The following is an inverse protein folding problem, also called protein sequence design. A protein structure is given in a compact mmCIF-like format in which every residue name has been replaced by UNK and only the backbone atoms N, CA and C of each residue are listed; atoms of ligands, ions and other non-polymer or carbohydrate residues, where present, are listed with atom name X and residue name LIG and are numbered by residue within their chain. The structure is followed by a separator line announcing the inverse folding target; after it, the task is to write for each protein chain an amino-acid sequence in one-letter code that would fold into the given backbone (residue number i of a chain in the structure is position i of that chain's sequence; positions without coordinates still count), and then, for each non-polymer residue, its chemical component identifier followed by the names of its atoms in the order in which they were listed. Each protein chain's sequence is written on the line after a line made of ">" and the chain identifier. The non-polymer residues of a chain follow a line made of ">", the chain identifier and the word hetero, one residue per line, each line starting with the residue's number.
data_IF_205958017494
#
_entry.id   IF_205958017494
#
_cell.length_a   1.000
_cell.length_b   1.000
_cell.length_c   1.000
_cell.angle_alpha   90.00
_cell.angle_beta   90.00
_cell.angle_gamma   90.00
#
_symmetry.space_group_name_H-M   'P 1'
#
loop_
_entity.id
_entity.type
_entity.pdbx_description
1 polymer ?
#
# COMPACT_ATOMS: atom_id res chain seq x y z
N UNK A 1 -5.64 -8.31 13.55
CA UNK A 1 -6.84 -7.48 12.25
C UNK A 1 -6.51 -6.42 11.95
N UNK A 2 -5.84 -6.32 10.89
CA UNK A 2 -6.32 -4.79 10.23
C UNK A 2 -7.83 -4.56 10.09
N UNK A 3 -7.94 -2.90 9.91
CA UNK A 3 -8.63 -2.01 10.11
C UNK A 3 -9.17 -2.16 8.61
N UNK A 4 -10.42 -3.10 8.41
CA UNK A 4 -11.15 -3.08 7.28
C UNK A 4 -12.86 -2.65 6.97
N UNK A 5 -12.66 -1.23 8.20
CA UNK A 5 -13.96 -0.65 8.32
C UNK A 5 -14.10 0.24 7.09
N UNK A 6 -15.36 1.65 7.48
CA UNK A 6 -16.04 1.89 6.81
C UNK A 6 -14.41 3.05 6.50
N UNK A 7 -13.44 3.64 7.22
CA UNK A 7 -12.32 4.33 7.58
C UNK A 7 -11.08 3.84 6.18
N UNK A 8 -10.98 2.39 6.33
CA UNK A 8 -10.27 1.91 5.33
C UNK A 8 -10.51 2.39 3.73
N UNK A 9 -12.58 1.93 3.59
CA UNK A 9 -12.66 2.21 2.39
C UNK A 9 -12.61 4.00 1.73
N UNK A 10 -12.70 4.50 2.84
CA UNK A 10 -12.77 6.00 2.87
C UNK A 10 -11.16 6.11 2.40
N UNK A 11 -9.99 5.63 2.89
CA UNK A 11 -8.72 6.00 2.64
C UNK A 11 -8.20 5.21 1.20
N UNK A 12 -8.52 3.83 0.97
CA UNK A 12 -8.50 3.93 -0.36
C UNK A 12 -9.35 4.90 -1.59
N UNK A 13 -10.30 5.39 -1.00
CA UNK A 13 -11.27 6.53 -2.08
C UNK A 13 -10.13 7.54 -1.87
N UNK A 14 -9.16 8.04 -0.80
CA UNK A 14 -8.65 9.37 -0.82
C UNK A 14 -7.39 9.17 -1.47
N UNK A 15 -6.78 8.15 -1.03
CA UNK A 15 -4.99 7.61 -2.32
C UNK A 15 -6.04 7.26 -3.93
N UNK A 16 -6.67 7.24 -4.07
CA UNK A 16 -7.41 7.22 -5.74
C UNK A 16 -7.46 8.01 -6.19
N UNK A 17 -7.83 8.66 -4.95
CA UNK A 17 -8.09 10.60 -5.74
C UNK A 17 -7.15 11.14 -5.71
N UNK A 18 -5.89 11.00 -5.15
CA UNK A 18 -4.40 11.67 -4.82
C UNK A 18 -3.71 11.01 -6.25
N UNK A 19 -4.07 9.76 -6.69
CA UNK A 19 -3.26 9.49 -7.59
C UNK A 19 -4.01 9.92 -9.29
N UNK A 20 -4.99 10.29 -9.10
CA UNK A 20 -6.15 10.97 -10.22
C UNK A 20 -5.48 12.63 -9.91
N UNK A 21 -4.96 13.09 -11.06
CA UNK A 21 -4.84 14.28 -11.65
C UNK A 21 -6.39 15.52 -11.22
N UNK A 22 -7.22 14.65 -11.96
CA UNK A 22 -8.17 15.45 -11.64
C UNK A 22 -9.81 14.56 -11.78
N UNK A 23 -11.06 14.74 -11.79
CA UNK A 23 -12.10 13.19 -12.18
C UNK A 23 -12.31 13.37 -13.58
N UNK A 24 -11.56 14.35 -14.47
CA UNK A 24 -11.90 14.48 -15.93
C UNK A 24 -11.39 12.88 -16.39
N UNK A 25 -10.49 12.34 -15.61
CA UNK A 25 -9.72 11.51 -16.13
C UNK A 25 -11.02 10.27 -16.66
N UNK A 26 -11.53 9.82 -15.48
CA UNK A 26 -13.22 8.67 -15.30
C UNK A 26 -14.22 9.62 -15.72
N UNK A 27 -14.43 8.45 -17.19
CA UNK A 27 -16.10 9.01 -16.96
C UNK A 27 -17.06 9.00 -15.72
N UNK A 28 -18.13 9.62 -15.23
CA UNK A 28 -19.04 9.54 -14.87
C UNK A 28 -19.05 8.42 -14.28
N UNK A 29 -19.97 7.62 -15.54
CA UNK A 29 -19.91 5.95 -15.05
C UNK A 29 -18.71 5.27 -14.38
N UNK A 30 -17.43 5.29 -15.12
CA UNK A 30 -16.22 4.60 -14.74
C UNK A 30 -15.93 4.73 -12.93
N UNK A 31 -16.65 6.39 -13.02
CA UNK A 31 -16.54 7.10 -11.35
C UNK A 31 -17.58 6.06 -10.62
N UNK A 32 -18.49 5.59 -10.58
CA UNK A 32 -19.94 5.00 -10.38
C UNK A 32 -19.46 3.67 -10.04
N UNK A 33 -18.95 2.70 -11.00
CA UNK A 33 -18.18 1.61 -11.07
C UNK A 33 -17.00 1.50 -9.83
N UNK A 34 -15.91 1.97 -10.25
CA UNK A 34 -15.05 1.82 -9.57
C UNK A 34 -15.35 2.37 -7.49
N UNK A 35 -16.32 3.30 -7.56
CA UNK A 35 -17.00 3.76 -6.09
C UNK A 35 -17.42 2.17 -5.28
N UNK A 36 -18.38 1.52 -6.25
CA UNK A 36 -19.06 0.84 -5.60
C UNK A 36 -18.00 -0.64 -5.78
N UNK A 37 -16.91 -0.89 -6.14
CA UNK A 37 -15.96 -1.99 -6.28
C UNK A 37 -14.87 -1.18 -5.21
N UNK A 38 -14.35 -0.26 -4.58
CA UNK A 38 -13.97 -0.11 -3.75
C UNK A 38 -14.98 -0.08 -2.39
N UNK A 39 -15.75 0.41 -2.25
CA UNK A 39 -17.07 -0.20 -1.70
C UNK A 39 -17.01 -1.71 -0.67
N UNK A 40 -16.67 -2.86 -1.69
CA UNK A 40 -16.94 -4.04 -1.77
C UNK A 40 -15.89 -4.86 -1.62
N UNK A 41 -14.64 -4.39 -2.04
CA UNK A 41 -13.69 -4.97 -2.13
C UNK A 41 -12.98 -5.62 -1.09
N UNK A 42 -13.18 -5.54 0.00
CA UNK A 42 -12.86 -6.15 1.46
C UNK A 42 -14.08 -6.80 2.02
N UNK A 43 -15.64 -6.54 1.32
CA UNK A 43 -16.38 -6.66 2.45
C UNK A 43 -16.95 -8.54 2.48
N UNK A 44 -16.03 -9.30 2.09
CA UNK A 44 -16.01 -10.58 1.86
C UNK A 44 -15.45 -10.79 3.55
N UNK A 45 -14.50 -10.06 3.85
CA UNK A 45 -14.10 -10.64 5.38
C UNK A 45 -15.10 -10.55 6.38
N UNK A 46 -16.12 -9.77 6.73
CA UNK A 46 -17.08 -10.00 7.23
C UNK A 46 -17.80 -11.58 7.29
N UNK A 47 -17.91 -12.42 6.24
CA UNK A 47 -18.60 -13.26 6.47
C UNK A 47 -18.23 -14.93 6.20
N UNK A 48 -16.54 -14.71 6.00
CA UNK A 48 -15.53 -15.88 5.83
C UNK A 48 -14.19 -15.45 6.39
N UNK A 49 -13.72 -14.34 7.23
CA UNK A 49 -12.43 -14.05 6.80
C UNK A 49 -11.18 -14.13 5.70
N UNK A 50 -10.26 -14.46 5.71
CA UNK A 50 -9.67 -14.29 3.90
C UNK A 50 -9.99 -15.22 2.95
N UNK A 51 -10.39 -16.73 3.50
CA UNK A 51 -10.97 -16.86 2.66
C UNK A 51 -12.58 -17.10 1.91
N UNK A 52 -12.79 -15.68 2.39
CA UNK A 52 -14.16 -15.16 2.12
C UNK A 52 -14.27 -14.33 0.86
N UNK A 53 -13.07 -13.69 1.15
CA UNK A 53 -12.54 -12.64 0.10
C UNK A 53 -13.75 -12.47 -1.95
N UNK A 54 -13.76 -13.80 -2.38
CA UNK A 54 -14.27 -14.22 -3.53
C UNK A 54 -15.96 -14.07 -3.48
N UNK A 55 -16.07 -14.34 -2.71
CA UNK A 55 -17.96 -15.02 -2.03
C UNK A 55 -18.64 -13.88 -2.17
N UNK A 56 -18.44 -12.60 -0.67
CA UNK A 56 -19.57 -11.96 -0.43
C UNK A 56 -19.38 -10.50 -1.17
N UNK A 57 -18.56 -9.90 -2.13
CA UNK A 57 -18.84 -9.51 -2.78
C UNK A 57 -19.59 -9.16 -3.83
N UNK A 58 -20.51 -10.33 -3.88
CA UNK A 58 -20.87 -10.96 -4.70
C UNK A 58 -22.21 -10.74 -4.47
N UNK A 59 -22.47 -11.41 -3.13
CA UNK A 59 -23.43 -11.30 -2.39
C UNK A 59 -24.37 -9.66 -2.29
N UNK A 60 -23.17 -8.96 -1.64
CA UNK A 60 -23.93 -7.17 -1.47
C UNK A 60 -24.34 -6.81 -2.75
N UNK A 61 -23.71 -6.87 -3.78
CA UNK A 61 -23.98 -6.84 -5.16
C UNK A 61 -25.43 -7.02 -5.53
N UNK A 62 -25.90 -8.17 -5.44
CA UNK A 62 -27.14 -8.91 -5.35
C UNK A 62 -28.18 -7.96 -5.12
N UNK A 63 -28.11 -7.01 -3.84
CA UNK A 63 -29.36 -6.55 -3.57
C UNK A 63 -28.93 -5.36 -4.05
N UNK A 64 -28.20 -4.85 -4.82
CA UNK A 64 -28.09 -3.57 -5.70
C UNK A 64 -29.34 -3.36 -6.40
N UNK A 65 -30.09 -2.11 -6.95
CA UNK A 65 -30.46 -2.27 -7.65
C UNK A 65 -29.89 -1.61 -9.36
N UNK A 66 -28.67 -3.12 -9.65
CA UNK A 66 -28.01 -2.60 -10.87
C UNK A 66 -28.04 -3.41 -11.45
N UNK A 67 -27.74 -3.46 -12.89
CA UNK A 67 -27.85 -4.72 -14.30
C UNK A 67 -27.19 -5.63 -13.84
N UNK A 68 -27.39 -6.73 -14.36
CA UNK A 68 -26.30 -8.14 -14.31
C UNK A 68 -25.54 -7.87 -14.85
N UNK A 69 -25.13 -7.56 -15.58
CA UNK A 69 -23.45 -7.25 -16.19
C UNK A 69 -22.69 -5.76 -15.63
N UNK A 70 -23.38 -5.41 -14.87
CA UNK A 70 -22.64 -4.21 -14.13
C UNK A 70 -22.00 -4.99 -13.12
N UNK A 71 -23.54 -5.73 -12.36
CA UNK A 71 -22.87 -6.23 -11.37
C UNK A 71 -21.16 -7.35 -11.26
N UNK A 72 -21.90 -8.19 -12.29
CA UNK A 72 -20.34 -9.04 -12.70
C UNK A 72 -19.30 -8.13 -12.98
N UNK A 73 -19.15 -7.09 -13.80
CA UNK A 73 -17.94 -6.14 -13.71
C UNK A 73 -17.32 -5.40 -13.09
N UNK A 74 -18.64 -5.07 -11.43
CA UNK A 74 -18.29 -4.25 -10.24
C UNK A 74 -17.44 -5.22 -9.73
N UNK A 75 -17.85 -6.58 -9.59
CA UNK A 75 -17.48 -8.15 -9.12
C UNK A 75 -16.15 -8.34 -9.29
N UNK A 76 -16.22 -8.23 -10.68
CA UNK A 76 -14.64 -8.88 -11.14
C UNK A 76 -13.55 -7.58 -10.74
N UNK A 77 -14.15 -6.59 -10.88
CA UNK A 77 -12.76 -5.00 -10.42
C UNK A 77 -12.36 -5.38 -9.08
N UNK A 78 -13.38 -5.65 -8.43
CA UNK A 78 -13.71 -6.06 -7.11
C UNK A 78 -12.57 -7.22 -6.70
N UNK A 79 -12.65 -8.36 -7.20
CA UNK A 79 -11.74 -9.29 -7.09
C UNK A 79 -10.68 -9.14 -7.30
N UNK A 80 -10.05 -8.60 -8.51
CA UNK A 80 -8.69 -8.19 -9.16
C UNK A 80 -7.99 -8.09 -7.92
N UNK A 81 -8.26 -6.84 -7.09
CA UNK A 81 -7.44 -6.30 -5.91
C UNK A 81 -6.53 -6.72 -5.98
N UNK A 82 -6.87 -8.56 -5.19
CA UNK A 82 -6.22 -9.30 -4.67
C UNK A 82 -5.28 -10.28 -5.60
N UNK A 83 -4.77 -11.38 -5.08
CA UNK A 83 -4.25 -12.52 -5.89
C UNK A 83 -3.26 -11.89 -6.95
N UNK A 84 -2.96 -13.84 -6.90
CA UNK A 84 -1.27 -14.23 -7.83
C UNK A 84 -1.57 -14.38 -9.26
N UNK A 85 -0.92 -14.47 -10.05
CA UNK A 85 -1.13 -14.91 -11.51
C UNK A 85 -1.60 -14.17 -12.43
N UNK A 86 -1.13 -12.67 -12.45
CA UNK A 86 -1.78 -11.23 -13.42
C UNK A 86 -3.50 -11.31 -13.36
N UNK A 87 -4.21 -10.91 -11.56
CA UNK A 87 -5.57 -10.98 -12.13
C UNK A 87 -6.15 -9.70 -12.96
N UNK A 88 -5.71 -8.59 -12.86
CA UNK A 88 -5.93 -7.56 -13.52
C UNK A 88 -5.90 -7.65 -14.94
N UNK A 89 -4.32 -8.32 -15.14
CA UNK A 89 -4.36 -8.88 -16.95
C UNK A 89 -5.40 -9.83 -17.51
N UNK A 90 -5.65 -10.84 -16.92
CA UNK A 90 -6.75 -11.51 -16.91
C UNK A 90 -8.10 -11.13 -17.47
N UNK A 91 -8.49 -9.68 -17.09
CA UNK A 91 -10.10 -8.73 -17.15
C UNK A 91 -9.67 -8.42 -18.70
N UNK A 92 -11.06 -8.31 -19.20
CA UNK A 92 -11.22 -7.66 -19.71
C UNK A 92 -10.20 -6.34 -20.49
N UNK A 93 -9.78 -5.75 -21.33
CA UNK A 93 -9.18 -4.26 -21.67
C UNK A 93 -10.07 -3.50 -21.11
N UNK A 94 -11.19 -3.74 -22.31
CA UNK A 94 -12.59 -2.70 -21.91
C UNK A 94 -13.87 -3.39 -22.75
N UNK A 95 -14.67 -2.62 -22.01
CA UNK A 95 -16.15 -3.34 -22.04
C UNK A 95 -17.26 -2.13 -22.62
N UNK A 96 -18.58 -2.76 -23.62
CA UNK A 96 -19.28 -1.45 -23.09
C UNK A 96 -20.30 -1.96 -22.71
N UNK A 97 -21.12 -1.12 -21.96
CA UNK A 97 -22.03 -1.28 -21.13
C UNK A 97 -23.13 -0.17 -20.86
N UNK A 98 -24.27 -0.45 -20.75
CA UNK A 98 -25.28 0.24 -21.42
C UNK A 98 -25.15 1.68 -22.69
N UNK A 99 -23.93 1.39 -23.49
CA UNK A 99 -23.88 2.68 -24.22
C UNK A 99 -22.51 2.88 -24.10
N UNK A 100 -22.01 2.78 -22.46
CA UNK A 100 -21.04 3.39 -22.09
C UNK A 100 -19.76 2.53 -22.65
N UNK A 101 -18.84 3.24 -22.81
CA UNK A 101 -17.20 2.27 -22.83
C UNK A 101 -16.73 2.14 -21.14
N UNK A 102 -16.29 1.29 -21.22
CA UNK A 102 -15.67 1.38 -19.09
C UNK A 102 -14.21 0.12 -19.62
N UNK A 103 -13.13 0.91 -18.89
CA UNK A 103 -11.92 0.24 -18.76
C UNK A 103 -11.64 -0.54 -17.77
N UNK A 104 -11.95 -1.44 -17.77
CA UNK A 104 -12.05 -2.43 -16.51
C UNK A 104 -10.86 -2.95 -15.53
N UNK A 105 -9.48 -2.72 -17.04
CA UNK A 105 -8.43 -3.12 -16.05
C UNK A 105 -7.47 -2.06 -15.24
N UNK A 106 -8.16 -0.41 -16.19
CA UNK A 106 -7.39 0.47 -15.56
C UNK A 106 -8.15 0.73 -14.33
N UNK A 107 -9.43 0.43 -14.26
CA UNK A 107 -10.33 0.96 -12.77
C UNK A 107 -10.00 -0.24 -11.92
N UNK A 108 -9.32 -1.71 -12.19
CA UNK A 108 -8.73 -2.66 -10.99
C UNK A 108 -7.62 -2.32 -11.31
N UNK A 109 -6.69 -1.71 -11.42
CA UNK A 109 -5.25 -1.24 -11.38
C UNK A 109 -5.29 0.22 -10.42
N UNK A 110 -6.13 1.19 -10.66
CA UNK A 110 -6.73 2.11 -9.23
C UNK A 110 -6.95 1.41 -8.30
N UNK A 111 -8.04 0.92 -8.18
CA UNK A 111 -8.17 0.15 -6.96
C UNK A 111 -7.37 -0.59 -5.90
N UNK A 112 -6.80 -1.41 -6.85
CA UNK A 112 -5.57 -2.34 -6.31
C UNK A 112 -3.97 -1.30 -5.86
N UNK A 113 -4.10 -0.33 -6.58
CA UNK A 113 -2.70 0.55 -5.71
C UNK A 113 -3.49 1.61 -5.24
N UNK A 114 -4.87 1.86 -5.07
CA UNK A 114 -5.09 2.65 -4.09
C UNK A 114 -5.46 1.74 -2.30
N UNK A 115 -5.51 0.45 -2.95
CA UNK A 115 -5.71 -0.28 -1.97
C UNK A 115 -4.20 -0.27 -1.23
N UNK A 116 -3.64 -0.85 -2.08
CA UNK A 116 -1.85 -0.88 -1.19
C UNK A 116 -1.40 0.19 -0.81
N UNK A 117 -1.72 1.83 -0.91
CA UNK A 117 -1.29 3.02 -0.52
C UNK A 117 -2.49 3.49 0.40
N UNK A 118 -3.23 2.84 0.82
CA UNK A 118 -4.19 2.94 2.30
C UNK A 118 -3.66 2.48 3.40
N UNK A 119 -2.56 2.19 3.45
CA UNK A 119 -1.77 1.77 4.89
C UNK A 119 -1.35 2.65 5.69
N UNK A 120 -1.85 3.65 6.16
CA UNK A 120 -1.49 5.14 6.32
C UNK A 120 -1.93 5.36 7.98
N UNK A 121 -1.19 6.32 8.54
CA UNK A 121 -1.33 7.00 10.44
C UNK A 121 -2.61 6.25 10.54
N UNK A 122 -3.83 6.47 9.82
CA UNK A 122 -5.13 6.87 10.06
C UNK A 122 -5.85 5.56 10.61
N UNK A 123 -4.83 4.14 9.97
CA UNK A 123 -5.12 3.05 10.13
C UNK A 123 -4.53 2.60 11.76
N UNK A 124 -3.92 3.32 12.44
CA UNK A 124 -3.27 2.94 13.32
C UNK A 124 -3.79 3.43 14.40
N UNK A 125 -4.07 2.99 15.67
CA UNK A 125 -4.42 2.79 17.13
C UNK A 125 -3.59 3.56 17.98
N UNK A 126 -3.14 4.36 18.27
CA UNK A 126 -1.93 4.98 19.10
C UNK A 126 -2.06 4.69 20.60
N UNK A 127 -3.99 5.02 20.71
CA UNK A 127 -4.30 4.41 22.16
C UNK A 127 -4.19 3.44 22.50
N UNK A 128 -4.57 2.61 21.77
CA UNK A 128 -4.57 0.74 21.79
C UNK A 128 -3.44 0.30 21.98
N UNK A 129 -2.22 0.54 20.80
CA UNK A 129 -0.92 0.16 21.04
C UNK A 129 -0.22 0.95 22.61
N UNK A 130 -0.62 1.77 23.02
CA UNK A 130 -0.22 2.42 24.41
C UNK A 130 -0.81 1.28 25.43
N UNK A 131 -1.81 1.31 25.29
CA UNK A 131 -1.96 0.26 26.31
C UNK A 131 -1.82 -1.60 26.21
N UNK A 132 -1.45 -1.37 25.18
CA UNK A 132 -1.13 -2.86 25.27
C UNK A 132 -2.42 -4.33 24.84
N UNK A 133 -3.77 -3.24 23.76
CA UNK A 133 -4.66 -3.67 23.66
C UNK A 133 -4.78 -4.35 22.27
N UNK A 134 -3.44 -4.30 21.56
CA UNK A 134 -3.63 -5.05 20.44
C UNK A 134 -3.08 -6.01 20.32
N UNK A 135 -3.35 -7.23 19.58
CA UNK A 135 -2.74 -8.43 19.28
C UNK A 135 -1.78 -8.40 18.96
N UNK A 136 -0.45 -9.19 19.73
CA UNK A 136 1.06 -9.43 19.31
C UNK A 136 1.04 -9.23 18.06
N UNK A 137 0.57 -10.21 17.16
CA UNK A 137 0.37 -10.43 15.33
C UNK A 137 0.00 -8.85 14.62
N UNK A 138 -0.61 -8.16 15.16
CA UNK A 138 -0.98 -6.92 14.67
C UNK A 138 -0.03 -5.76 15.03
N UNK A 139 0.36 -5.94 15.78
CA UNK A 139 1.46 -4.75 16.94
C UNK A 139 2.31 -3.93 15.45
N UNK A 140 3.02 -5.08 14.90
CA UNK A 140 4.03 -4.36 13.82
C UNK A 140 3.30 -3.27 12.66
N UNK A 141 1.71 -3.82 12.05
CA UNK A 141 1.25 -3.35 11.10
C UNK A 141 0.69 -2.43 11.86
N UNK A 142 0.23 -2.00 12.89
CA UNK A 142 -0.02 -0.62 13.69
C UNK A 142 1.16 -0.05 13.69
N UNK A 143 1.89 -0.27 14.13
CA UNK A 143 3.61 0.43 14.54
C UNK A 143 4.04 0.47 13.04
N UNK A 144 3.90 0.11 11.68
CA UNK A 144 4.05 0.81 10.34
C UNK A 144 3.16 1.52 10.33
N UNK A 145 2.32 1.67 10.17
CA UNK A 145 0.92 2.77 10.25
C UNK A 145 1.10 3.94 10.56
N UNK A 146 1.80 4.06 11.76
CA UNK A 146 2.12 5.20 12.82
C UNK A 146 3.18 5.63 12.58
N UNK A 147 4.09 4.92 12.30
CA UNK A 147 5.23 5.54 11.77
C UNK A 147 5.61 6.36 10.12
N UNK A 148 4.31 6.23 9.33
CA UNK A 148 4.11 6.54 8.01
C UNK A 148 3.11 8.15 8.45
N UNK A 149 3.84 9.15 7.98
CA UNK A 149 3.65 10.47 8.14
C UNK A 149 3.32 11.25 7.07
N UNK A 150 4.34 10.74 6.28
CA UNK A 150 3.97 11.43 4.80
C UNK A 150 3.62 10.83 3.75
N UNK A 151 2.81 10.79 2.70
CA UNK A 151 2.60 9.98 1.73
C UNK A 151 2.04 11.14 0.13
N UNK A 152 3.46 11.13 -0.59
CA UNK A 152 2.72 12.47 -1.58
C UNK A 152 3.50 12.09 -2.98
N UNK A 153 1.68 11.38 -3.78
CA UNK A 153 2.54 10.88 -5.25
C UNK A 153 2.45 12.70 -5.93
N UNK A 154 4.00 12.84 -6.46
CA UNK A 154 4.12 13.56 -7.37
C UNK A 154 3.71 13.28 -8.87
N UNK A 155 3.49 13.85 -9.16
CA UNK A 155 2.06 13.55 -10.71
C UNK A 155 3.42 14.00 -12.00
N UNK A 156 4.25 15.22 -11.56
CA UNK A 156 4.90 15.70 -12.29
C UNK A 156 6.31 15.58 -12.32
N UNK A 157 6.82 14.75 -11.20
CA UNK A 157 8.69 13.89 -11.23
C UNK A 157 8.34 12.84 -11.80
N UNK A 158 6.67 11.88 -11.92
CA UNK A 158 6.06 10.75 -11.59
C UNK A 158 7.02 10.08 -10.53
N UNK A 159 6.28 10.40 -9.11
CA UNK A 159 7.32 10.19 -7.84
C UNK A 159 6.30 9.49 -7.09
N UNK A 160 6.71 8.54 -5.99
CA UNK A 160 5.82 8.79 -5.04
C UNK A 160 7.12 9.00 -3.72
N UNK A 161 6.42 9.73 -2.77
CA UNK A 161 7.63 10.60 -1.75
C UNK A 161 6.67 9.92 -0.45
N UNK A 162 7.41 8.96 0.62
CA UNK A 162 7.31 8.60 1.45
C UNK A 162 7.89 9.03 2.91
N UNK A 163 7.22 9.30 3.71
CA UNK A 163 8.41 9.49 5.13
C UNK A 163 7.64 8.97 6.08
N UNK A 164 8.58 8.64 6.82
CA UNK A 164 9.11 7.85 8.18
C UNK A 164 9.22 8.18 9.19
N UNK A 165 8.75 8.45 10.45
CA UNK A 165 9.07 8.72 11.59
C UNK A 165 9.78 7.56 12.64
N UNK A 166 10.68 7.46 13.26
CA UNK A 166 10.87 5.96 14.14
C UNK A 166 11.14 6.99 15.84
N UNK A 167 10.56 6.57 16.66
CA UNK A 167 11.08 6.88 18.23
C UNK A 167 11.87 5.67 18.27
N UNK A 168 12.90 6.20 19.21
CA UNK A 168 13.97 5.00 19.91
C UNK A 168 12.96 3.74 20.30
N UNK A 169 11.83 3.94 21.35
CA UNK A 169 11.42 2.72 21.40
C UNK A 169 10.96 1.90 20.10
N UNK A 170 10.45 2.41 19.06
CA UNK A 170 9.92 1.29 18.11
C UNK A 170 11.03 0.73 17.15
N UNK A 171 12.45 1.92 17.61
CA UNK A 171 13.88 0.98 16.94
C UNK A 171 14.48 -0.13 17.60
N UNK A 172 14.09 0.13 19.07
CA UNK A 172 14.48 -1.27 20.34
C UNK A 172 13.74 -2.02 19.97
N UNK A 173 12.56 -2.06 19.65
CA UNK A 173 11.92 -3.47 19.72
C UNK A 173 11.86 -4.26 18.63
N UNK A 174 11.51 -5.48 19.30
CA UNK A 174 11.28 -6.29 18.11
C UNK A 174 9.67 -6.47 17.57
N UNK A 175 9.53 -6.86 16.80
CA UNK A 175 7.82 -7.06 16.31
C UNK A 175 7.71 -8.50 16.20
N UNK A 176 6.33 -9.08 16.44
CA UNK A 176 6.34 -10.91 16.01
C UNK A 176 5.55 -10.57 14.31
N UNK A 177 6.15 -11.01 13.50
CA UNK A 177 5.91 -11.52 11.85
C UNK A 177 5.64 -13.24 12.10
N UNK A 178 4.42 -13.57 11.83
CA UNK A 178 4.53 -15.30 11.64
C UNK A 178 4.96 -15.82 13.57
N UNK A 179 6.00 -16.57 12.80
CA UNK A 179 7.06 -17.46 13.74
C UNK A 179 8.16 -16.69 13.88
N UNK A 180 8.68 -15.36 13.65
CA UNK A 180 9.79 -14.38 13.89
C UNK A 180 9.58 -13.65 14.29
N UNK A 181 10.50 -12.80 14.26
CA UNK A 181 10.02 -11.20 14.94
C UNK A 181 11.31 -10.73 14.00
N UNK A 182 11.16 -9.25 13.97
CA UNK A 182 11.97 -8.21 12.87
C UNK A 182 11.80 -6.78 13.85
N UNK A 183 12.44 -5.77 12.75
CA UNK A 183 12.30 -4.59 13.32
C UNK A 183 11.65 -3.76 12.47
N UNK A 184 11.06 -2.94 12.99
CA UNK A 184 9.59 -1.89 12.33
C UNK A 184 10.85 -1.37 10.83
N UNK A 185 12.28 -1.06 11.03
CA UNK A 185 12.91 -0.58 9.62
C UNK A 185 12.68 -1.81 9.17
N UNK A 186 13.35 -3.06 9.22
CA UNK A 186 13.23 -3.59 8.23
C UNK A 186 11.79 -3.85 7.71
N UNK A 187 10.65 -3.55 8.27
CA UNK A 187 9.19 -4.13 7.55
C UNK A 187 9.06 -2.73 6.58
N UNK A 188 9.49 -1.76 7.35
CA UNK A 188 9.61 -0.34 6.65
C UNK A 188 10.10 -0.96 4.82
N UNK A 189 11.00 -1.84 5.10
CA UNK A 189 12.25 -2.03 3.35
C UNK A 189 11.23 -2.90 2.71
N UNK A 190 11.11 -3.60 3.33
CA UNK A 190 9.71 -4.64 2.67
C UNK A 190 8.73 -4.24 2.01
N UNK A 191 8.04 -3.72 3.03
CA UNK A 191 6.87 -2.86 2.40
C UNK A 191 6.99 -1.85 1.40
N UNK A 192 7.81 -1.03 1.25
CA UNK A 192 8.29 0.15 0.92
C UNK A 192 8.86 -0.62 -0.98
N UNK A 193 9.55 -1.51 -0.78
CA UNK A 193 9.90 -2.64 -2.19
C UNK A 193 8.64 -3.27 -2.80
N UNK A 194 7.76 -3.70 -1.62
CA UNK A 194 6.48 -4.60 -2.48
C UNK A 194 5.48 -3.12 -2.93
N UNK A 195 5.56 -1.89 -2.25
CA UNK A 195 4.69 -0.89 -3.41
C UNK A 195 5.31 -0.61 -4.49
N UNK A 196 6.65 -0.55 -4.59
CA UNK A 196 7.32 -0.54 -5.62
C UNK A 196 7.05 -1.46 -6.16
N UNK A 197 6.85 -2.99 -6.12
CA UNK A 197 6.29 -3.55 -7.00
C UNK A 197 4.87 -3.40 -7.81
N UNK A 198 4.35 -3.09 -6.63
CA UNK A 198 2.53 -3.32 -7.41
C UNK A 198 2.70 -1.83 -7.62
N UNK A 199 3.76 -0.78 -7.64
CA UNK A 199 3.32 0.11 -8.69
C UNK A 199 3.93 -0.19 -9.95
N UNK A 200 4.85 -1.00 -10.25
CA UNK A 200 5.21 -1.13 -11.63
C UNK A 200 4.63 -2.10 -12.11
N UNK A 201 3.38 -2.95 -11.22
CA UNK A 201 2.33 -3.67 -11.94
C UNK A 201 1.15 -2.59 -12.38
N UNK A 202 0.87 -1.76 -11.87
CA UNK A 202 -0.23 -0.82 -11.85
C UNK A 202 -0.01 -0.11 -13.37
N UNK A 203 1.31 0.10 -13.69
CA UNK A 203 1.60 0.92 -14.56
C UNK A 203 1.43 0.26 -15.87
N UNK A 204 1.15 -1.09 -15.81
CA UNK A 204 0.80 -1.82 -17.11
C UNK A 204 -0.48 -1.34 -18.00
N UNK A 205 -1.59 -1.39 -16.52
CA UNK A 205 -3.15 -0.80 -17.23
C UNK A 205 -3.20 0.93 -16.90
N UNK A 206 -2.12 1.79 -16.75
CA UNK A 206 -2.90 3.19 -16.76
C UNK A 206 -1.90 3.88 -17.75
N UNK A 207 -2.51 5.15 -18.08
CA UNK A 207 -1.90 5.94 -19.62
C UNK A 207 -0.30 6.55 -18.45
N UNK A 208 0.61 6.59 -19.28
CA UNK A 208 1.87 7.46 -18.76
C UNK A 208 1.41 8.57 -17.86
N UNK A 209 0.82 9.42 -18.16
CA UNK A 209 0.04 10.82 -17.42
C UNK A 209 0.15 10.42 -15.93
N UNK A 210 -0.55 9.30 -15.72
CA UNK A 210 -0.96 8.67 -14.16
C UNK A 210 0.41 7.15 -13.54
N UNK A 211 0.95 7.07 -14.23
CA UNK A 211 2.55 6.39 -13.93
C UNK A 211 3.33 7.03 -13.11
N UNK A 212 3.81 5.65 -12.11
CA UNK A 212 5.16 6.60 -11.14
C UNK A 212 5.90 5.50 -11.76
N UNK A 213 7.50 6.30 -11.98
CA UNK A 213 8.19 4.95 -11.97
C UNK A 213 9.62 5.51 -10.88
N UNK A 214 9.28 6.09 -10.39
CA UNK A 214 10.00 5.53 -8.43
C UNK A 214 9.67 6.43 -7.19
N UNK A 215 9.86 5.57 -6.03
CA UNK A 215 9.68 5.96 -4.56
C UNK A 215 10.26 6.48 -4.02
N UNK A 216 10.78 7.71 -3.35
CA UNK A 216 11.70 8.42 -2.55
C UNK A 216 10.93 8.12 -1.39
N UNK A 217 11.66 7.37 -0.45
CA UNK A 217 11.38 6.90 0.69
C UNK A 217 12.70 8.29 2.05
N UNK A 218 11.93 8.49 2.85
CA UNK A 218 12.93 9.28 3.81
C UNK A 218 12.57 8.89 5.37
N UNK A 219 13.48 8.42 6.43
CA UNK A 219 13.21 7.52 7.42
C UNK A 219 13.57 8.60 8.58
N UNK A 220 13.18 9.16 9.30
CA UNK A 220 13.91 10.15 10.73
C UNK A 220 13.81 9.70 11.88
N UNK A 221 14.52 9.79 12.75
CA UNK A 221 14.76 9.30 13.95
C UNK A 221 14.54 10.34 15.13
N UNK A 222 13.53 10.05 15.68
CA UNK A 222 12.88 10.85 16.22
C UNK A 222 12.67 11.39 17.47
N UNK A 223 12.69 11.56 19.05
CA UNK A 223 12.64 10.99 19.96
C UNK A 223 11.07 12.07 20.71
N UNK A 224 10.50 12.15 22.11
CA UNK A 224 9.41 12.43 22.27
C UNK A 224 9.90 13.97 22.54
N UNK A 225 10.84 14.39 22.41
CA UNK A 225 11.80 15.95 22.26
C UNK A 225 11.50 16.24 21.34
N UNK A 226 11.46 15.55 19.92
CA UNK A 226 12.14 15.92 18.76
C UNK A 226 13.56 16.58 18.44
N UNK A 227 14.25 15.62 19.35
CA UNK A 227 16.04 15.77 18.93
C UNK A 227 16.12 14.41 17.98
N UNK A 228 16.86 14.16 16.54
CA UNK A 228 17.02 13.33 16.12
C UNK A 228 18.00 12.63 17.16
N UNK A 229 18.21 11.05 16.87
CA UNK A 229 18.88 10.07 17.75
C UNK A 229 19.97 9.37 17.24
N UNK A 230 19.26 9.13 15.52
CA UNK A 230 20.29 9.06 14.42
C UNK A 230 20.26 9.74 13.69
N UNK A 231 20.84 9.72 12.41
CA UNK A 231 20.88 10.20 10.54
C UNK A 231 19.90 9.60 9.90
N UNK A 232 19.11 10.94 9.55
CA UNK A 232 18.21 9.88 8.63
C UNK A 232 18.34 9.27 7.29
N UNK A 233 17.42 7.88 7.36
CA UNK A 233 18.07 7.43 5.84
C UNK A 233 17.31 7.15 4.93
N UNK A 234 17.78 8.14 3.77
CA UNK A 234 17.16 8.07 2.65
C UNK A 234 17.43 7.35 1.40
N UNK A 235 16.35 6.90 0.61
CA UNK A 235 16.71 6.13 -0.43
C UNK A 235 15.70 6.29 -1.70
N UNK A 236 16.05 5.60 -2.61
CA UNK A 236 15.00 5.84 -4.08
C UNK A 236 15.02 4.88 -4.72
N UNK A 237 13.78 4.01 -4.92
CA UNK A 237 13.74 2.75 -5.35
C UNK A 237 13.19 3.36 -7.00
N UNK A 238 13.80 3.33 -8.26
CA UNK A 238 12.92 3.60 -9.67
C UNK A 238 13.12 2.55 -10.59
N UNK A 239 12.76 2.54 -11.78
CA UNK A 239 12.82 1.41 -12.62
C UNK A 239 13.46 1.90 -13.13
N UNK A 240 14.71 0.04 -13.33
CA UNK A 240 16.18 0.31 -13.96
C UNK A 240 16.14 0.03 -15.45
N UNK A 241 14.26 -0.40 -15.96
CA UNK A 241 14.64 -0.85 -17.23
C UNK A 241 14.52 -2.45 -17.10
N UNK A 242 15.34 -2.88 -18.34
CA UNK A 242 15.76 -4.38 -18.05
C UNK A 242 17.07 -4.51 -17.55
N UNK A 243 17.12 -5.82 -16.99
CA UNK A 243 16.27 -6.75 -16.35
C UNK A 243 16.19 -6.96 -15.10
N UNK A 244 15.24 -6.39 -14.11
CA UNK A 244 15.57 -6.43 -12.63
C UNK A 244 14.14 -7.11 -11.72
N UNK A 245 13.98 -8.33 -12.86
CA UNK A 245 12.90 -9.40 -12.35
C UNK A 245 13.54 -10.68 -11.46
N UNK A 246 14.66 -10.54 -11.18
CA UNK A 246 15.25 -11.43 -9.77
C UNK A 246 15.85 -10.83 -8.36
N UNK A 247 15.36 -9.02 -8.94
CA UNK A 247 15.84 -8.30 -7.59
C UNK A 247 14.37 -8.73 -6.51
N UNK A 248 14.98 -8.95 -5.32
CA UNK A 248 13.77 -9.41 -4.14
C UNK A 248 13.74 -8.71 -2.82
N UNK A 249 14.63 -7.69 -2.79
CA UNK A 249 15.14 -7.05 -1.76
C UNK A 249 15.41 -5.61 -1.78
N UNK A 250 14.90 -4.55 -0.61
CA UNK A 250 15.98 -3.58 -1.40
C UNK A 250 17.11 -2.79 -1.07
N UNK A 251 17.86 -3.40 -0.38
CA UNK A 251 19.11 -3.81 -0.25
C UNK A 251 19.74 -3.92 -1.35
N UNK A 252 19.58 -4.61 -2.41
CA UNK A 252 19.68 -5.31 -3.44
C UNK A 252 19.77 -4.67 -4.99
N UNK A 253 18.47 -3.63 -4.48
CA UNK A 253 17.75 -2.88 -5.28
C UNK A 253 18.48 -1.14 -5.47
N UNK A 254 18.43 -0.66 -4.20
CA UNK A 254 19.35 0.14 -3.42
C UNK A 254 20.92 0.50 -3.41
N UNK A 255 21.62 -0.62 -3.21
CA UNK A 255 22.94 -0.90 -3.23
C UNK A 255 23.30 0.27 -2.06
N UNK A 256 24.12 0.90 -2.41
CA UNK A 256 25.24 1.49 -1.69
C UNK A 256 24.55 2.88 -0.63
N UNK A 257 22.59 3.19 -1.12
CA UNK A 257 22.44 4.12 -0.73
C UNK A 257 21.64 3.89 0.97
N UNK A 258 21.73 2.57 1.15
CA UNK A 258 20.91 1.12 2.17
C UNK A 258 22.71 1.16 2.93
N UNK A 259 23.68 1.37 2.59
CA UNK A 259 25.20 1.14 2.77
C UNK A 259 26.09 2.28 3.81
N UNK A 260 26.70 2.65 5.37
CA UNK A 260 27.07 3.28 5.80
C UNK A 260 28.01 2.33 6.28
N UNK A 261 29.61 2.68 5.95
CA UNK A 261 30.81 2.09 6.44
C UNK A 261 30.73 0.81 6.29
N UNK A 262 30.42 0.49 5.07
CA UNK A 262 30.40 -1.25 5.23
C UNK A 262 29.27 -1.54 5.38
N UNK A 263 29.00 -1.18 6.09
CA UNK A 263 27.42 -2.03 7.03
C UNK A 263 26.21 -1.66 6.18
N UNK A 264 25.19 -2.61 6.12
CA UNK A 264 23.87 -2.43 5.64
C UNK A 264 23.16 -1.87 6.60
N UNK A 265 22.11 -0.78 6.38
CA UNK A 265 21.18 0.07 7.86
C UNK A 265 20.17 -0.84 7.78
N UNK A 266 20.30 -2.06 8.23
CA UNK A 266 19.47 -3.34 8.52
C UNK A 266 18.94 -2.62 10.11
N UNK A 267 17.07 -3.38 10.37
CA UNK A 267 17.38 -2.68 11.53
C UNK A 267 17.78 -3.30 12.92
N UNK A 268 18.14 -4.26 12.59
CA UNK A 268 19.46 -4.76 13.92
C UNK A 268 20.86 -3.79 13.87
N UNK A 269 21.29 -3.63 12.74
CA UNK A 269 22.43 -2.25 12.74
C UNK A 269 22.27 -1.08 13.34
N UNK A 270 21.01 -0.88 13.34
CA UNK A 270 20.70 0.65 13.85
C UNK A 270 20.06 0.48 15.13
N UNK A 271 19.51 -0.38 15.65
CA UNK A 271 19.43 -0.99 17.05
C UNK A 271 21.05 -1.18 17.80
N UNK A 272 21.78 -1.50 17.22
CA UNK A 272 23.42 -1.49 17.59
C UNK A 272 23.62 -0.41 17.61
N UNK A 273 23.77 0.40 16.90
CA UNK A 273 24.12 1.57 17.08
C UNK A 273 23.35 2.88 18.17
N UNK A 274 22.41 2.31 18.33
CA UNK A 274 21.56 3.43 18.85
C UNK A 274 22.05 2.82 20.46
N UNK A 275 22.01 2.02 20.55
CA UNK A 275 22.19 1.22 22.25
C UNK A 275 24.05 1.82 22.44
N UNK A 276 24.74 1.73 21.40
CA UNK A 276 26.19 1.87 21.66
C UNK A 276 26.28 3.42 21.98
N UNK A 277 25.11 4.27 21.62
CA UNK A 277 25.52 5.76 21.98
C UNK A 277 24.75 5.96 23.31
N UNK A 278 24.22 5.26 23.85
CA UNK A 278 23.88 5.62 25.38
C UNK A 278 24.71 5.12 26.14
#
# INVERSE_FOLDING_TARGET
>A
LNDHSANHVKMVMVKVSSILKDCSYLTPYECFILLVAIQIHDAGHIFNGRDGHEKSGRYLLENLNVDTIERKIIGDIAKAHSGKNDPIGNLPYKTSISGHDVRIRELAALLRFGDELADENSRASSYLLKKDLIPEDSKLYHAFSESLYNFNPDKESHCIQMGFSLTKNQVQNRYKKGESSIYLLDEIYTRTFKTFQECLYYNRFVSYEYQFHSIIISIEFIDEGFEPFFDTISYRIEEKGYPTLSINNVFEYCGAQLERSNNKLTGDYVHQCVNSSL
#
